data_IF_311220742866
#
_entry.id   IF_311220742866
#
_cell.length_a   1.000
_cell.length_b   1.000
_cell.length_c   1.000
_cell.angle_alpha   90.00
_cell.angle_beta   90.00
_cell.angle_gamma   90.00
#
_symmetry.space_group_name_H-M   'P 1'
#
loop_
_entity.id
_entity.type
_entity.pdbx_description
1 polymer ?
#
# COMPACT_ATOMS: atom_id res chain seq x y z
N UNK A 1 -28.05 -3.92 16.98
CA UNK A 1 -28.18 -3.89 15.57
C UNK A 1 -28.75 -5.48 15.51
N UNK A 2 -29.38 -5.48 13.87
CA UNK A 2 -30.15 -6.83 13.89
C UNK A 2 -29.13 -7.83 13.02
N UNK A 3 -28.91 -8.88 13.43
CA UNK A 3 -27.84 -9.89 12.63
C UNK A 3 -28.04 -9.80 11.25
N UNK A 4 -29.09 -9.69 10.40
CA UNK A 4 -29.63 -9.57 9.52
C UNK A 4 -28.61 -8.41 8.37
N UNK A 5 -28.36 -7.24 9.62
CA UNK A 5 -28.09 -6.47 9.35
C UNK A 5 -26.38 -5.99 8.96
N UNK A 6 -25.58 -7.00 10.26
CA UNK A 6 -24.05 -7.56 10.26
C UNK A 6 -24.18 -7.96 8.99
N UNK A 7 -25.00 -8.92 8.43
CA UNK A 7 -24.51 -9.83 7.03
C UNK A 7 -24.23 -9.73 6.34
N UNK A 8 -25.37 -8.47 5.81
CA UNK A 8 -25.18 -7.60 4.58
C UNK A 8 -24.22 -6.88 4.70
N UNK A 9 -23.49 -6.00 5.66
CA UNK A 9 -22.39 -5.24 6.02
C UNK A 9 -20.97 -5.96 5.33
N UNK A 10 -21.28 -7.12 5.83
CA UNK A 10 -20.62 -7.66 5.69
C UNK A 10 -19.96 -8.49 4.21
N UNK A 11 -21.01 -8.32 3.41
CA UNK A 11 -21.34 -9.35 2.40
C UNK A 11 -21.43 -11.22 2.54
N UNK A 12 -22.24 -11.51 3.84
CA UNK A 12 -22.66 -12.65 3.83
C UNK A 12 -24.10 -13.14 4.07
N UNK A 13 -25.04 -12.05 3.31
CA UNK A 13 -26.34 -12.20 3.30
C UNK A 13 -26.65 -13.40 2.64
N UNK A 14 -26.85 -14.01 1.51
CA UNK A 14 -27.04 -14.94 0.69
C UNK A 14 -26.22 -16.26 1.83
N UNK A 15 -25.34 -16.35 2.55
CA UNK A 15 -24.42 -17.57 3.43
C UNK A 15 -25.55 -17.58 4.84
N UNK A 16 -26.06 -16.42 5.15
CA UNK A 16 -26.67 -16.39 6.93
C UNK A 16 -27.06 -17.53 7.14
N UNK A 17 -27.72 -18.24 6.64
CA UNK A 17 -28.59 -19.79 7.09
C UNK A 17 -27.52 -21.25 7.09
N UNK A 18 -26.25 -20.63 6.33
CA UNK A 18 -25.83 -21.91 5.94
C UNK A 18 -24.33 -22.27 7.31
N UNK A 19 -23.93 -23.50 7.32
CA UNK A 19 -23.29 -23.40 8.57
C UNK A 19 -21.76 -23.14 8.23
N UNK A 20 -21.18 -22.67 9.26
CA UNK A 20 -20.12 -22.09 9.45
C UNK A 20 -19.22 -22.94 8.83
N UNK A 21 -18.97 -24.21 8.92
CA UNK A 21 -17.97 -25.55 8.67
C UNK A 21 -17.89 -25.70 7.33
N UNK A 22 -18.83 -24.94 6.42
CA UNK A 22 -18.27 -24.72 5.06
C UNK A 22 -18.04 -23.26 4.10
N UNK A 23 -17.96 -22.15 5.15
CA UNK A 23 -17.75 -20.87 4.94
C UNK A 23 -16.18 -21.17 4.72
N UNK A 24 -15.57 -20.64 3.30
CA UNK A 24 -14.38 -20.01 2.96
C UNK A 24 -13.52 -19.50 4.13
N UNK A 25 -12.15 -19.62 4.12
CA UNK A 25 -11.33 -18.86 4.99
C UNK A 25 -11.58 -17.69 5.06
N UNK A 26 -12.37 -16.42 4.13
CA UNK A 26 -12.49 -15.19 4.00
C UNK A 26 -13.62 -15.07 4.51
N UNK A 27 -14.89 -15.96 4.11
CA UNK A 27 -16.17 -15.74 4.28
C UNK A 27 -16.01 -15.63 6.20
N UNK A 28 -15.06 -16.88 6.68
CA UNK A 28 -15.11 -16.56 8.00
C UNK A 28 -14.54 -15.31 8.68
N UNK A 29 -13.72 -14.58 7.78
CA UNK A 29 -13.19 -13.42 8.22
C UNK A 29 -13.97 -12.41 8.80
N UNK A 30 -14.54 -12.61 7.36
CA UNK A 30 -15.88 -11.48 7.45
C UNK A 30 -17.40 -11.76 8.53
N UNK A 31 -16.93 -12.94 8.38
CA UNK A 31 -18.25 -13.10 10.04
C UNK A 31 -17.08 -12.85 11.24
N UNK A 32 -16.29 -13.14 11.15
CA UNK A 32 -15.38 -12.51 12.22
C UNK A 32 -15.61 -11.22 13.01
N UNK A 33 -15.44 -10.59 11.80
CA UNK A 33 -15.44 -8.59 11.82
C UNK A 33 -17.32 -8.39 12.11
N UNK A 34 -18.21 -9.46 11.46
CA UNK A 34 -19.47 -9.18 12.15
C UNK A 34 -19.70 -9.34 13.36
N UNK A 35 -19.35 -10.36 13.91
CA UNK A 35 -19.01 -10.85 15.60
C UNK A 35 -18.52 -9.66 16.00
N UNK A 36 -17.24 -9.03 15.89
CA UNK A 36 -16.48 -7.81 16.74
C UNK A 36 -17.38 -6.47 16.75
N UNK A 37 -18.53 -6.37 15.75
CA UNK A 37 -19.69 -5.24 15.54
C UNK A 37 -21.04 -5.48 16.51
N UNK A 38 -21.53 -6.90 16.69
CA UNK A 38 -22.74 -7.15 17.74
C UNK A 38 -23.50 -6.08 18.81
N UNK A 39 -21.64 -5.73 19.58
CA UNK A 39 -21.96 -5.38 20.37
C UNK A 39 -21.72 -4.03 20.25
N UNK A 40 -21.94 -2.74 19.39
CA UNK A 40 -21.28 -1.91 18.24
C UNK A 40 -20.42 -1.24 19.56
N UNK A 41 -18.84 -1.57 19.24
CA UNK A 41 -17.92 -1.38 20.31
C UNK A 41 -17.74 0.21 19.75
N UNK A 42 -16.81 0.97 20.71
CA UNK A 42 -16.28 2.17 20.44
C UNK A 42 -15.00 2.27 19.89
N UNK A 43 -13.97 1.18 20.61
CA UNK A 43 -12.93 0.77 19.82
C UNK A 43 -12.98 -0.65 19.62
N UNK A 44 -12.51 -1.24 18.24
CA UNK A 44 -12.54 -1.96 17.03
C UNK A 44 -10.77 -2.64 17.02
N UNK A 45 -10.86 -3.75 17.59
CA UNK A 45 -9.15 -4.44 17.61
C UNK A 45 -9.49 -5.72 16.46
N UNK A 46 -8.44 -5.48 15.28
CA UNK A 46 -8.38 -6.04 14.06
C UNK A 46 -6.63 -7.04 14.40
N UNK A 47 -6.36 -8.11 13.76
CA UNK A 47 -5.38 -8.49 14.34
C UNK A 47 -4.77 -9.46 13.15
N UNK A 48 -4.33 -8.28 12.11
CA UNK A 48 -4.16 -9.29 10.74
C UNK A 48 -5.36 -9.47 9.94
N UNK A 49 -6.29 -8.70 9.67
CA UNK A 49 -7.90 -8.52 9.11
C UNK A 49 -8.14 -9.27 7.67
N UNK A 50 -6.71 -8.86 6.64
CA UNK A 50 -6.51 -9.18 5.33
C UNK A 50 -5.95 -10.41 5.22
N UNK A 51 -5.32 -10.95 6.16
CA UNK A 51 -4.70 -12.11 5.93
C UNK A 51 -5.24 -13.15 5.79
N UNK A 52 -5.21 -14.10 4.64
CA UNK A 52 -5.71 -15.23 3.41
C UNK A 52 -7.01 -14.87 2.72
N UNK A 53 -7.21 -13.81 2.38
CA UNK A 53 -8.49 -12.95 1.84
C UNK A 53 -7.65 -13.02 0.30
N UNK A 54 -8.78 -13.20 -0.65
CA UNK A 54 -8.52 -12.92 -2.19
C UNK A 54 -8.53 -11.59 -2.18
N UNK A 55 -8.47 -10.71 -3.47
CA UNK A 55 -8.12 -9.72 -3.25
C UNK A 55 -9.71 -8.49 -3.36
N UNK A 56 -10.73 -9.26 -3.97
CA UNK A 56 -12.17 -8.80 -3.68
C UNK A 56 -12.40 -8.86 -2.13
N UNK A 57 -12.37 -9.51 -1.14
CA UNK A 57 -12.44 -9.72 0.10
C UNK A 57 -12.02 -8.70 0.86
N UNK A 58 -10.37 -8.99 0.56
CA UNK A 58 -9.51 -7.75 1.30
C UNK A 58 -10.42 -6.32 0.94
N UNK A 59 -10.60 -5.95 -0.16
CA UNK A 59 -11.41 -4.59 -0.41
C UNK A 59 -12.66 -4.21 0.21
N UNK A 60 -13.18 -5.59 -0.06
CA UNK A 60 -14.72 -5.20 0.66
C UNK A 60 -14.17 -5.20 2.77
N UNK A 61 -13.45 -5.85 2.66
CA UNK A 61 -12.92 -5.61 4.23
C UNK A 61 -12.61 -4.10 4.66
N UNK A 62 -11.95 -3.53 4.00
CA UNK A 62 -11.07 -1.98 4.03
C UNK A 62 -12.56 -1.12 3.67
N UNK A 63 -13.29 -1.22 3.08
CA UNK A 63 -14.20 0.01 2.67
C UNK A 63 -15.00 -0.30 3.90
N UNK A 64 -15.20 -1.64 4.89
CA UNK A 64 -16.48 -1.86 6.11
C UNK A 64 -15.66 -0.84 6.99
N UNK A 65 -14.19 -0.98 7.29
CA UNK A 65 -13.65 -0.61 8.31
C UNK A 65 -13.31 0.91 7.98
N UNK A 66 -13.07 1.26 6.78
CA UNK A 66 -13.16 3.14 6.46
C UNK A 66 -14.47 3.69 6.87
N UNK A 67 -15.46 2.42 6.83
CA UNK A 67 -17.28 3.31 7.13
C UNK A 67 -17.35 3.54 8.65
N UNK A 68 -16.82 2.16 9.25
CA UNK A 68 -17.19 2.09 10.47
C UNK A 68 -16.30 3.20 11.02
N UNK A 69 -15.11 3.75 10.52
CA UNK A 69 -14.69 5.30 11.42
C UNK A 69 -15.37 6.19 11.00
N UNK A 70 -15.41 6.43 9.24
CA UNK A 70 -15.87 7.63 9.20
C UNK A 70 -17.37 7.64 9.80
N UNK A 71 -18.33 7.06 9.76
CA UNK A 71 -19.88 7.13 9.76
C UNK A 71 -20.53 6.61 11.32
N UNK A 72 -19.63 5.52 11.72
CA UNK A 72 -20.12 5.33 12.99
C UNK A 72 -18.66 5.69 14.55
N UNK A 73 -17.50 6.61 14.31
CA UNK A 73 -16.67 7.59 14.68
C UNK A 73 -16.21 6.07 15.85
N UNK A 74 -16.15 4.83 15.26
CA UNK A 74 -15.41 3.39 15.41
C UNK A 74 -13.81 3.89 16.11
N UNK A 75 -13.24 3.98 16.63
CA UNK A 75 -11.72 3.51 16.64
C UNK A 75 -11.18 2.42 16.15
N UNK A 76 -10.15 2.58 15.34
CA UNK A 76 -9.98 0.76 15.20
C UNK A 76 -8.30 0.83 15.10
N UNK A 77 -8.01 -0.77 15.84
CA UNK A 77 -6.52 -0.26 15.90
C UNK A 77 -6.21 -1.65 15.36
N UNK A 78 -5.57 -1.79 14.26
CA UNK A 78 -4.96 -3.03 13.28
C UNK A 78 -3.62 -3.00 13.36
N UNK A 79 -3.21 -4.43 13.70
CA UNK A 79 -1.82 -4.77 13.27
C UNK A 79 -1.81 -5.44 11.55
N UNK A 80 -1.44 -5.48 10.84
CA UNK A 80 -0.87 -5.86 9.63
C UNK A 80 0.49 -6.25 9.27
N UNK A 81 0.74 -7.15 8.21
CA UNK A 81 2.41 -7.08 7.64
C UNK A 81 2.13 -6.59 6.21
N UNK A 82 0.96 -6.07 5.81
CA UNK A 82 0.71 -5.40 4.74
C UNK A 82 0.45 -3.94 4.67
N UNK A 83 1.48 -3.23 4.34
CA UNK A 83 2.12 -1.84 4.32
C UNK A 83 1.09 -1.00 3.08
N UNK A 84 0.97 -1.53 2.30
CA UNK A 84 -0.25 -0.89 1.70
C UNK A 84 -1.73 -0.94 2.24
N UNK A 85 -1.86 -2.11 3.55
CA UNK A 85 -3.83 -2.29 4.77
C UNK A 85 -2.87 -0.61 5.06
N UNK A 86 -1.63 -0.80 5.80
CA UNK A 86 -1.37 0.98 6.60
C UNK A 86 -1.90 2.14 6.20
N UNK A 87 -1.25 2.11 4.77
CA UNK A 87 -1.59 2.94 3.93
C UNK A 87 -2.50 3.66 3.15
N UNK A 88 -3.76 2.58 3.21
CA UNK A 88 -5.04 2.87 3.06
C UNK A 88 -5.86 3.22 4.14
N UNK A 89 -5.69 2.66 5.47
CA UNK A 89 -6.74 2.46 6.37
C UNK A 89 -6.20 3.31 7.51
N UNK A 90 -4.93 3.52 7.68
CA UNK A 90 -4.62 4.10 9.34
C UNK A 90 -4.04 5.71 8.85
N UNK A 91 -4.80 6.44 9.96
CA UNK A 91 -4.79 7.60 10.07
C UNK A 91 -3.20 8.01 10.35
N UNK A 92 -2.73 6.78 11.51
CA UNK A 92 -1.35 7.02 11.81
C UNK A 92 -1.18 5.95 12.12
N UNK A 93 0.43 5.61 11.41
CA UNK A 93 1.55 4.41 11.70
C UNK A 93 2.79 4.40 12.47
N UNK A 94 2.58 2.53 13.17
CA UNK A 94 3.67 3.03 14.28
C UNK A 94 4.22 1.30 13.12
N UNK A 95 5.57 1.47 12.70
CA UNK A 95 6.49 0.25 12.32
C UNK A 95 7.32 -0.19 13.64
N UNK A 96 6.79 -1.61 13.55
CA UNK A 96 7.39 -1.99 14.89
C UNK A 96 8.49 -3.59 14.41
N UNK A 97 9.92 -3.22 14.89
CA UNK A 97 11.05 -3.84 14.62
C UNK A 97 11.23 -4.54 15.83
N UNK A 98 12.15 -6.12 15.96
CA UNK A 98 12.17 -6.48 16.96
C UNK A 98 11.74 -5.96 18.50
N UNK A 99 9.98 -6.17 18.38
CA UNK A 99 9.45 -5.63 19.80
C UNK A 99 9.82 -4.42 19.63
N UNK A 100 10.35 -3.61 19.01
CA UNK A 100 10.39 -1.71 18.98
C UNK A 100 9.76 -1.16 17.95
N UNK A 101 8.80 0.03 19.01
CA UNK A 101 8.33 0.65 17.54
C UNK A 101 9.70 1.59 17.25
N UNK A 102 10.08 1.58 15.84
CA UNK A 102 11.04 2.40 15.26
C UNK A 102 10.71 3.29 14.37
N UNK A 103 9.20 3.63 13.79
CA UNK A 103 8.83 4.42 13.65
C UNK A 103 7.63 5.18 14.25
N UNK A 104 7.07 6.31 14.04
CA UNK A 104 5.30 6.84 14.22
C UNK A 104 5.01 8.25 13.69
N UNK A 105 4.27 7.95 12.98
CA UNK A 105 3.51 9.10 11.98
C UNK A 105 2.34 9.07 11.39
N UNK A 106 1.96 9.68 10.48
CA UNK A 106 0.59 9.84 9.72
C UNK A 106 1.64 8.67 8.42
N UNK A 107 1.00 8.00 7.27
CA UNK A 107 1.99 7.77 5.90
C UNK A 107 2.57 8.33 5.62
N UNK A 108 1.55 9.68 5.05
CA UNK A 108 2.57 10.94 4.42
C UNK A 108 3.42 11.28 5.34
N UNK A 109 3.72 11.40 6.49
CA UNK A 109 4.72 11.85 7.28
C UNK A 109 5.81 11.16 6.88
N UNK A 110 5.77 9.68 7.63
CA UNK A 110 6.66 8.42 7.44
C UNK A 110 6.79 8.38 5.86
N UNK A 111 6.25 8.51 4.76
CA UNK A 111 7.05 8.68 2.70
C UNK A 111 7.75 9.83 2.93
N UNK A 112 7.70 10.71 3.58
CA UNK A 112 8.62 12.22 3.75
C UNK A 112 9.42 12.42 4.31
N UNK A 113 10.38 11.21 4.88
CA UNK A 113 11.27 10.85 5.63
C UNK A 113 12.03 10.21 4.99
N UNK A 114 11.70 9.27 4.08
CA UNK A 114 12.54 8.74 3.18
C UNK A 114 13.10 9.53 1.80
N UNK A 115 12.22 10.83 1.39
CA UNK A 115 12.58 12.09 0.70
C UNK A 115 11.75 11.90 -0.71
N UNK A 116 12.66 12.75 -1.71
CA UNK A 116 11.48 13.00 -3.12
C UNK A 116 11.90 11.86 -3.96
N UNK A 117 10.22 11.85 -4.49
CA UNK A 117 10.02 11.05 -5.32
C UNK A 117 10.86 10.81 -6.29
N UNK A 118 10.76 9.57 -7.03
CA UNK A 118 11.53 8.53 -8.21
C UNK A 118 11.15 9.02 -9.53
N UNK A 119 11.57 9.39 -10.84
CA UNK A 119 11.32 9.22 -11.76
C UNK A 119 11.79 7.54 -12.47
N UNK A 120 11.54 6.94 -12.72
CA UNK A 120 11.31 5.57 -13.19
C UNK A 120 11.09 6.10 -14.67
N UNK A 121 12.08 5.67 -15.89
CA UNK A 121 12.05 5.59 -17.48
C UNK A 121 12.16 3.85 -17.66
N UNK A 122 11.13 3.31 -18.14
CA UNK A 122 11.64 2.64 -19.65
C UNK A 122 11.69 2.78 -20.88
N UNK A 123 13.26 2.18 -21.30
CA UNK A 123 13.60 2.24 -22.28
C UNK A 123 12.70 1.36 -23.63
N UNK A 124 12.39 2.09 -24.66
CA UNK A 124 11.50 1.39 -25.68
C UNK A 124 12.47 0.44 -26.45
N UNK A 125 14.09 0.49 -26.28
CA UNK A 125 14.93 -0.54 -26.92
C UNK A 125 16.00 -0.44 -25.43
N UNK A 126 16.72 -1.83 -25.35
CA UNK A 126 17.86 -2.03 -24.05
C UNK A 126 18.85 -1.55 -24.45
N UNK A 127 19.02 -0.94 -25.56
CA UNK A 127 20.41 -0.27 -25.91
C UNK A 127 20.28 1.52 -25.81
N UNK A 128 19.03 2.04 -25.34
CA UNK A 128 19.40 3.08 -24.89
C UNK A 128 18.60 3.56 -23.63
N UNK A 129 19.28 2.27 -22.74
CA UNK A 129 19.22 2.16 -21.46
C UNK A 129 20.36 2.93 -20.53
N UNK A 130 21.79 3.27 -21.35
CA UNK A 130 22.98 3.57 -21.11
C UNK A 130 22.64 5.32 -21.40
N UNK A 131 21.84 5.42 -22.39
CA UNK A 131 21.36 7.14 -22.62
C UNK A 131 21.00 7.60 -21.71
N UNK A 132 19.60 7.04 -21.74
CA UNK A 132 18.76 7.54 -20.40
C UNK A 132 19.10 7.76 -19.29
N UNK A 133 19.87 7.10 -18.58
CA UNK A 133 20.56 7.03 -17.80
C UNK A 133 21.55 8.13 -17.71
N UNK A 134 22.50 8.49 -18.81
CA UNK A 134 22.95 9.70 -18.96
C UNK A 134 22.69 10.78 -18.82
N UNK A 135 20.87 10.96 -19.37
CA UNK A 135 20.18 11.99 -19.85
C UNK A 135 19.45 12.07 -18.47
N UNK A 136 18.67 11.18 -17.51
CA UNK A 136 18.15 11.53 -16.34
C UNK A 136 19.41 11.58 -15.37
N UNK A 137 20.67 11.28 -15.33
CA UNK A 137 21.81 11.86 -14.12
C UNK A 137 21.66 13.19 -13.69
N UNK A 138 21.10 14.11 -14.53
CA UNK A 138 21.50 15.87 -13.81
C UNK A 138 20.47 16.47 -13.02
N UNK A 139 19.21 15.15 -13.08
CA UNK A 139 18.14 15.59 -11.89
C UNK A 139 17.61 14.84 -10.92
N UNK A 140 18.73 13.71 -11.00
CA UNK A 140 18.43 13.19 -9.64
C UNK A 140 19.42 12.25 -9.35
N UNK A 141 19.63 11.32 -8.21
CA UNK A 141 20.26 10.44 -7.65
C UNK A 141 20.15 9.00 -8.44
N UNK A 142 20.99 8.24 -9.09
CA UNK A 142 20.39 6.81 -9.60
C UNK A 142 20.11 5.73 -8.85
N UNK A 143 19.22 4.99 -8.71
CA UNK A 143 18.44 4.44 -8.16
C UNK A 143 18.79 2.73 -9.18
N UNK A 144 19.15 1.45 -7.99
CA UNK A 144 19.72 0.98 -9.01
C UNK A 144 18.22 -0.30 -8.80
N UNK A 145 18.25 -0.46 -10.07
CA UNK A 145 17.21 -1.26 -10.58
C UNK A 145 17.19 -2.10 -11.44
N UNK A 146 16.47 -3.13 -11.91
CA UNK A 146 16.41 -4.44 -12.56
C UNK A 146 15.86 -4.17 -13.97
N UNK A 147 14.51 -3.70 -14.06
CA UNK A 147 13.45 -3.21 -15.16
C UNK A 147 13.99 -2.00 -15.86
N UNK A 148 14.11 -0.78 -15.27
CA UNK A 148 13.77 0.31 -15.60
C UNK A 148 15.21 0.94 -15.43
N UNK A 149 15.65 2.47 -15.99
CA UNK A 149 16.34 3.57 -15.17
C UNK A 149 15.17 3.88 -14.16
N UNK A 150 15.70 4.29 -13.63
CA UNK A 150 15.22 5.45 -12.20
C UNK A 150 16.35 6.29 -11.73
N UNK A 151 16.36 7.63 -10.99
CA UNK A 151 16.65 8.44 -10.10
C UNK A 151 15.64 9.12 -9.21
N UNK A 152 16.20 9.34 -8.03
CA UNK A 152 15.34 9.86 -7.39
C UNK A 152 16.01 11.49 -7.20
N UNK A 153 14.81 11.88 -7.29
CA UNK A 153 14.58 13.56 -8.22
C UNK A 153 15.59 14.51 -7.24
N UNK A 154 16.31 15.61 -7.52
CA UNK A 154 16.77 16.90 -7.09
C UNK A 154 15.50 17.75 -6.16
N UNK A 155 15.93 18.43 -5.59
CA UNK A 155 14.75 19.49 -4.47
C UNK A 155 14.41 20.47 -5.89
N UNK A 156 12.88 20.76 -5.96
CA UNK A 156 13.11 21.70 -6.96
C UNK A 156 12.54 21.25 -8.52
N UNK A 157 13.11 20.01 -8.67
CA UNK A 157 12.71 18.93 -9.73
C UNK A 157 11.38 18.40 -10.00
N UNK A 158 10.54 18.39 -11.06
CA UNK A 158 9.49 17.61 -10.53
C UNK A 158 9.32 16.89 -12.40
N UNK A 159 8.25 16.35 -12.67
CA UNK A 159 7.89 15.14 -13.76
C UNK A 159 8.00 16.39 -14.82
N UNK A 160 7.23 17.58 -14.83
CA UNK A 160 7.45 18.52 -16.01
C UNK A 160 8.68 18.56 -16.50
N UNK A 161 9.59 18.97 -15.55
CA UNK A 161 10.81 19.32 -16.27
C UNK A 161 11.36 18.36 -17.09
N UNK A 162 11.18 16.98 -16.51
CA UNK A 162 11.93 15.74 -16.78
C UNK A 162 11.38 15.78 -18.72
N UNK A 163 10.18 15.51 -18.55
CA UNK A 163 9.14 15.09 -19.94
C UNK A 163 9.44 16.80 -20.83
N UNK A 164 9.53 17.70 -20.47
CA UNK A 164 10.05 18.92 -21.22
C UNK A 164 11.68 18.89 -22.20
N UNK A 165 12.27 17.78 -21.27
CA UNK A 165 13.86 18.02 -21.49
C UNK A 165 13.88 16.36 -22.76
N UNK A 166 12.94 15.73 -22.27
CA UNK A 166 12.97 14.70 -23.62
C UNK A 166 12.13 14.78 -24.57
N UNK A 167 11.56 15.98 -24.65
CA UNK A 167 10.94 16.58 -26.16
C UNK A 167 11.93 17.08 -26.88
N UNK A 168 12.91 17.82 -25.62
CA UNK A 168 13.90 18.88 -26.59
C UNK A 168 15.41 17.60 -26.96
N UNK A 169 15.59 16.88 -26.21
CA UNK A 169 16.72 15.98 -26.71
C UNK A 169 16.14 14.77 -27.62
N UNK A 170 14.83 14.70 -27.95
CA UNK A 170 14.36 13.41 -28.47
C UNK A 170 14.92 12.06 -28.15
N UNK A 171 14.72 11.90 -26.75
CA UNK A 171 15.41 10.49 -25.97
C UNK A 171 13.97 9.74 -26.33
N UNK A 172 14.17 8.79 -27.11
CA UNK A 172 13.07 7.67 -26.80
C UNK A 172 13.02 6.94 -25.84
N UNK A 173 11.87 7.22 -24.90
CA UNK A 173 11.71 6.88 -23.69
C UNK A 173 9.83 6.00 -24.04
N UNK A 174 9.97 4.85 -23.46
CA UNK A 174 8.71 3.98 -23.93
C UNK A 174 7.44 4.18 -22.74
N UNK A 175 7.80 4.46 -21.56
CA UNK A 175 7.32 4.74 -20.22
C UNK A 175 8.32 6.03 -19.16
N UNK A 176 7.08 6.81 -18.68
CA UNK A 176 7.78 7.74 -17.63
C UNK A 176 6.78 8.00 -16.68
N UNK A 177 7.34 7.22 -15.25
CA UNK A 177 6.75 7.03 -13.79
C UNK A 177 7.23 8.06 -13.22
N UNK A 178 6.11 8.76 -12.12
CA UNK A 178 6.96 9.23 -11.29
C UNK A 178 6.21 8.25 -9.70
N UNK A 179 7.32 8.34 -9.05
CA UNK A 179 6.67 7.19 -7.94
C UNK A 179 7.08 8.01 -6.40
N UNK A 180 6.39 8.24 -5.83
CA UNK A 180 6.57 8.94 -4.41
C UNK A 180 6.83 7.49 -3.92
N UNK A 181 7.55 8.03 -2.53
CA UNK A 181 7.85 7.09 -1.37
C UNK A 181 6.78 6.09 -1.09
N UNK A 182 6.86 5.08 -1.11
CA UNK A 182 5.99 3.68 0.00
C UNK A 182 6.26 3.72 1.36
N UNK A 183 4.94 3.23 2.34
CA UNK A 183 5.71 2.72 3.34
C UNK A 183 6.72 1.47 3.13
N UNK A 184 6.93 0.43 2.40
CA UNK A 184 8.07 -0.29 1.98
C UNK A 184 9.41 0.72 2.02
N UNK A 185 9.85 1.56 1.75
CA UNK A 185 10.61 2.09 1.57
C UNK A 185 11.05 2.48 3.15
N UNK A 186 10.13 3.20 3.81
CA UNK A 186 9.99 3.60 4.97
C UNK A 186 10.78 2.43 5.83
N UNK A 187 10.14 1.36 5.76
CA UNK A 187 10.48 -0.03 6.50
C UNK A 187 11.53 0.15 6.12
N UNK A 188 12.13 -0.33 5.23
CA UNK A 188 13.42 -0.80 4.49
C UNK A 188 14.11 -0.03 5.24
N UNK A 189 14.49 1.55 4.95
CA UNK A 189 15.40 2.47 6.01
C UNK A 189 15.21 2.49 7.18
N UNK A 190 14.21 2.30 7.87
CA UNK A 190 14.41 1.76 9.50
C UNK A 190 14.50 0.68 10.10
N UNK A 191 14.92 -0.62 9.30
CA UNK A 191 14.97 -1.60 10.04
C UNK A 191 16.30 -2.49 9.21
N UNK A 192 16.38 -2.02 7.61
CA UNK A 192 17.52 -2.49 7.03
C UNK A 192 17.06 -4.00 6.47
N UNK A 193 15.33 -3.98 6.25
CA UNK A 193 15.12 -5.26 5.57
C UNK A 193 13.83 -5.15 4.83
N UNK A 194 13.14 -6.19 4.41
CA UNK A 194 11.91 -5.87 3.35
C UNK A 194 10.98 -6.95 4.22
N UNK A 195 9.72 -6.70 4.42
CA UNK A 195 8.85 -7.18 4.90
C UNK A 195 8.67 -8.49 3.64
N UNK A 196 8.77 -9.61 4.56
CA UNK A 196 8.55 -11.59 3.48
C UNK A 196 7.07 -10.97 3.60
N UNK A 197 6.61 -10.91 2.13
CA UNK A 197 5.00 -11.18 2.03
C UNK A 197 4.84 -10.06 0.56
N UNK A 198 5.37 -9.21 0.66
CA UNK A 198 5.24 -8.08 -0.05
C UNK A 198 5.82 -8.29 -1.61
N UNK A 199 6.61 -8.88 -2.16
CA UNK A 199 7.20 -9.17 -2.90
C UNK A 199 6.55 -10.24 -3.95
N UNK A 200 5.77 -10.91 -3.78
CA UNK A 200 4.72 -11.40 -4.64
C UNK A 200 3.74 -11.03 -5.80
N UNK A 201 3.40 -9.46 -5.51
CA UNK A 201 2.49 -8.97 -6.01
C UNK A 201 3.36 -7.98 -7.17
N UNK A 202 4.44 -7.42 -6.78
CA UNK A 202 5.18 -6.46 -7.95
C UNK A 202 5.25 -6.89 -8.90
N UNK A 203 6.16 -8.53 -8.99
CA UNK A 203 6.12 -9.42 -10.49
C UNK A 203 4.96 -9.13 -11.13
N UNK A 204 3.48 -9.30 -10.84
CA UNK A 204 2.23 -10.03 -11.71
C UNK A 204 1.42 -8.39 -11.98
N UNK A 205 2.31 -7.53 -12.12
CA UNK A 205 1.65 -6.20 -13.20
C UNK A 205 2.24 -6.01 -14.67
#
# INVERSE_FOLDING_TARGET
>A
VQADELLIRVGLEDAGDRKVSGYSGGMKRRLDLALALVHMPRILFLDEPTTGLDPQSRTALWEEVARLRREEGVTVFLTTQYLEEADVLADRVGIIDQGKLVAEGTPAELKAEIGRPSVHAIPRDEKDREKIAEFLAPFGERLDTTRDVAVRLRDGLGLTDIVRAVDADGVDIADLELRAPSLDDVFLAKTGRTLEGAAEEAEAG
#
